data_IF_614114574072
#
_entry.id   IF_614114574072
#
_cell.length_a   1.000
_cell.length_b   1.000
_cell.length_c   1.000
_cell.angle_alpha   90.00
_cell.angle_beta   90.00
_cell.angle_gamma   90.00
#
_symmetry.space_group_name_H-M   'P 1'
#
loop_
_entity.id
_entity.type
_entity.pdbx_description
1 polymer ?
#
# COMPACT_ATOMS: atom_id res chain seq x y z
N UNK A 1 -9.28 10.67 -21.24
CA UNK A 1 -9.40 9.36 -21.17
C UNK A 1 -10.37 8.57 -22.03
N UNK A 2 -9.83 7.52 -23.24
CA UNK A 2 -10.66 7.23 -24.06
C UNK A 2 -10.90 5.73 -24.01
N UNK A 3 -12.12 4.90 -24.56
CA UNK A 3 -12.38 3.64 -23.88
C UNK A 3 -11.52 2.80 -24.28
N UNK A 4 -10.32 3.20 -25.56
CA UNK A 4 -9.53 2.17 -26.15
C UNK A 4 -8.52 2.06 -24.42
N UNK A 5 -8.19 3.22 -23.80
CA UNK A 5 -7.43 3.05 -22.41
C UNK A 5 -7.79 2.00 -21.55
N UNK A 6 -9.32 1.76 -21.48
CA UNK A 6 -9.36 0.92 -20.65
C UNK A 6 -9.57 -0.08 -21.06
N UNK A 7 -10.17 -0.87 -22.44
CA UNK A 7 -9.72 -1.77 -22.92
C UNK A 7 -8.23 -2.62 -23.34
N UNK A 8 -7.36 -1.41 -23.50
CA UNK A 8 -5.95 -1.87 -23.35
C UNK A 8 -5.39 -2.42 -21.66
N UNK A 9 -5.73 -1.74 -20.74
CA UNK A 9 -4.84 -1.90 -19.28
C UNK A 9 -5.41 -3.01 -18.76
N UNK A 10 -6.90 -3.85 -18.93
CA UNK A 10 -6.76 -4.53 -18.03
C UNK A 10 -9.01 -5.61 -18.56
N UNK A 11 -8.33 -6.03 -19.91
CA UNK A 11 -9.63 -6.75 -20.59
C UNK A 11 -10.48 -7.85 -19.78
N UNK A 12 -9.74 -8.18 -18.95
CA UNK A 12 -9.99 -9.48 -17.99
C UNK A 12 -11.08 -8.49 -17.01
N UNK A 13 -10.83 -7.33 -16.34
CA UNK A 13 -11.71 -6.55 -15.99
C UNK A 13 -12.94 -5.86 -16.56
N UNK A 14 -13.16 -5.86 -17.50
CA UNK A 14 -13.85 -5.27 -18.55
C UNK A 14 -15.07 -6.72 -18.57
N UNK A 15 -14.41 -7.72 -18.71
CA UNK A 15 -15.41 -8.76 -19.37
C UNK A 15 -16.25 -9.12 -18.10
N UNK A 16 -15.43 -8.91 -16.84
CA UNK A 16 -15.84 -9.01 -15.51
C UNK A 16 -17.21 -8.19 -15.21
N UNK A 17 -16.96 -6.97 -15.70
CA UNK A 17 -17.94 -5.72 -15.22
C UNK A 17 -19.22 -6.37 -16.53
N UNK A 18 -18.89 -6.56 -17.60
CA UNK A 18 -20.27 -6.90 -18.49
C UNK A 18 -20.88 -7.95 -17.71
N UNK A 19 -20.44 -9.03 -17.34
CA UNK A 19 -20.89 -9.86 -16.77
C UNK A 19 -21.48 -10.05 -15.79
N UNK A 20 -20.89 -8.53 -14.61
CA UNK A 20 -21.83 -8.05 -13.70
C UNK A 20 -23.04 -6.81 -14.13
N UNK A 21 -23.18 -7.34 -15.40
CA UNK A 21 -24.48 -6.11 -16.24
C UNK A 21 -23.97 -5.10 -16.41
N UNK A 22 -22.50 -4.46 -16.05
CA UNK A 22 -22.24 -2.96 -16.22
C UNK A 22 -21.68 -3.27 -17.77
N UNK A 23 -22.66 -2.38 -18.81
CA UNK A 23 -21.73 -2.26 -20.14
C UNK A 23 -20.68 -0.84 -19.42
N UNK A 24 -19.77 -0.96 -21.25
CA UNK A 24 -18.84 -0.13 -20.72
C UNK A 24 -18.80 1.67 -20.74
N UNK A 25 -20.17 1.75 -21.38
CA UNK A 25 -20.20 2.63 -22.20
C UNK A 25 -20.71 4.02 -20.52
N UNK A 26 -21.72 2.88 -19.38
CA UNK A 26 -22.15 3.09 -18.49
C UNK A 26 -20.72 3.66 -17.47
N UNK A 27 -20.05 2.57 -17.42
CA UNK A 27 -18.63 2.87 -16.89
C UNK A 27 -17.86 4.08 -17.11
N UNK A 28 -17.78 4.24 -18.48
CA UNK A 28 -17.26 5.74 -18.57
C UNK A 28 -17.28 6.70 -18.33
N UNK A 29 -19.00 6.77 -18.05
CA UNK A 29 -19.87 7.76 -17.55
C UNK A 29 -19.26 8.35 -15.97
N UNK A 30 -19.44 7.49 -15.72
CA UNK A 30 -19.48 7.05 -13.75
C UNK A 30 -18.11 7.59 -13.75
N UNK A 31 -17.08 7.27 -14.60
CA UNK A 31 -15.39 7.91 -14.35
C UNK A 31 -15.40 9.02 -14.43
N UNK A 32 -16.21 9.78 -16.03
CA UNK A 32 -15.62 10.98 -15.99
C UNK A 32 -16.34 12.08 -15.02
N UNK A 33 -17.93 11.69 -14.73
CA UNK A 33 -18.69 12.24 -13.52
C UNK A 33 -17.61 12.22 -12.07
N UNK A 34 -16.63 11.17 -11.99
CA UNK A 34 -15.99 11.09 -11.12
C UNK A 34 -14.76 12.28 -10.99
N UNK A 35 -14.11 12.06 -12.06
CA UNK A 35 -13.13 12.81 -12.45
C UNK A 35 -13.82 14.45 -12.22
N UNK A 36 -14.99 14.85 -13.15
CA UNK A 36 -15.03 15.89 -12.82
C UNK A 36 -15.42 16.51 -11.51
N UNK A 37 -15.72 15.63 -10.44
CA UNK A 37 -15.89 16.02 -9.36
C UNK A 37 -14.99 16.44 -8.37
N UNK A 38 -13.65 15.78 -9.35
CA UNK A 38 -12.26 15.97 -8.32
C UNK A 38 -12.12 17.27 -8.88
N UNK A 39 -11.73 17.10 -10.35
CA UNK A 39 -11.39 18.87 -10.89
C UNK A 39 -12.60 19.77 -10.03
N UNK A 40 -13.72 19.48 -9.49
CA UNK A 40 -14.84 20.75 -8.97
C UNK A 40 -14.57 21.29 -7.86
N UNK A 41 -13.52 20.02 -6.92
CA UNK A 41 -13.38 19.73 -5.75
C UNK A 41 -12.13 20.52 -5.66
N UNK A 42 -11.61 21.19 -6.72
CA UNK A 42 -9.96 21.23 -6.38
C UNK A 42 -8.78 20.21 -6.67
N UNK A 43 -9.33 18.82 -6.59
CA UNK A 43 -8.19 17.99 -6.37
C UNK A 43 -6.91 17.62 -7.58
N UNK A 44 -6.00 17.87 -6.92
CA UNK A 44 -4.76 17.46 -7.84
C UNK A 44 -4.80 16.08 -8.83
N UNK A 45 -4.13 15.65 -9.37
CA UNK A 45 -4.04 14.84 -9.89
C UNK A 45 -3.68 13.35 -8.66
N UNK A 46 -2.56 14.11 -7.98
CA UNK A 46 -2.38 13.12 -6.65
C UNK A 46 -3.07 13.19 -5.70
N UNK A 47 -3.86 13.82 -5.45
CA UNK A 47 -4.91 14.18 -4.71
C UNK A 47 -6.10 13.18 -5.28
N UNK A 48 -6.50 13.42 -6.13
CA UNK A 48 -7.13 12.04 -6.87
C UNK A 48 -7.25 10.58 -7.06
N UNK A 49 -5.22 10.29 -7.20
CA UNK A 49 -5.03 9.10 -7.10
C UNK A 49 -5.31 8.10 -5.76
N UNK A 50 -5.02 9.21 -4.95
CA UNK A 50 -5.11 8.68 -3.59
C UNK A 50 -6.24 8.25 -2.70
N UNK A 51 -7.48 8.88 -3.66
CA UNK A 51 -8.98 8.76 -3.50
C UNK A 51 -9.36 7.57 -4.22
N UNK A 52 -8.88 7.84 -5.66
CA UNK A 52 -8.83 5.99 -6.17
C UNK A 52 -8.25 4.82 -5.21
N UNK A 53 -7.00 4.70 -4.79
CA UNK A 53 -6.27 4.10 -4.06
C UNK A 53 -7.03 3.99 -2.68
N UNK A 54 -7.88 4.55 -2.05
CA UNK A 54 -8.77 4.63 -1.02
C UNK A 54 -9.96 4.05 -0.97
N UNK A 55 -10.47 4.16 -2.50
CA UNK A 55 -11.80 3.49 -2.51
C UNK A 55 -11.64 2.17 -2.68
N UNK A 56 -10.48 1.76 -3.68
CA UNK A 56 -10.00 0.49 -4.03
C UNK A 56 -9.85 -0.63 -2.92
N UNK A 57 -9.34 0.42 -1.69
CA UNK A 57 -9.05 -0.11 -0.84
C UNK A 57 -10.54 -0.92 0.37
N UNK A 58 -11.49 0.13 0.18
CA UNK A 58 -12.49 -0.08 1.05
C UNK A 58 -13.21 -0.92 0.19
N UNK A 59 -13.47 -0.84 -0.94
CA UNK A 59 -13.59 -2.39 -1.89
C UNK A 59 -13.42 -3.81 -1.40
N UNK A 60 -11.40 -3.65 -1.79
CA UNK A 60 -10.75 -4.75 -1.40
C UNK A 60 -11.14 -5.41 0.45
N UNK A 61 -11.39 -4.59 1.24
CA UNK A 61 -11.40 -4.59 2.62
C UNK A 61 -13.02 -5.42 2.85
N UNK A 62 -13.89 -4.94 1.77
CA UNK A 62 -15.69 -5.18 1.82
C UNK A 62 -15.13 -6.88 1.08
N UNK A 63 -14.59 -6.96 0.36
CA UNK A 63 -14.46 -8.28 -0.04
C UNK A 63 -13.32 -9.40 0.68
N UNK A 64 -13.24 -8.70 1.70
CA UNK A 64 -12.20 -9.77 3.01
C UNK A 64 -10.91 -9.38 2.46
N UNK A 65 -10.44 -8.95 1.54
CA UNK A 65 -8.99 -8.43 1.38
C UNK A 65 -8.23 -7.46 1.69
N UNK A 66 -7.08 -7.50 2.41
CA UNK A 66 -6.76 -6.22 3.12
C UNK A 66 -5.34 -5.96 2.66
N UNK A 67 -4.77 -5.28 1.46
CA UNK A 67 -3.67 -4.68 1.05
C UNK A 67 -3.40 -3.94 2.09
N UNK A 68 -2.67 -4.29 3.20
CA UNK A 68 -1.95 -3.37 4.17
C UNK A 68 -1.26 -2.64 3.37
N UNK A 69 -1.39 -1.30 3.80
CA UNK A 69 -0.66 -0.84 3.23
C UNK A 69 0.73 0.23 4.08
N UNK A 70 1.43 -0.65 4.29
CA UNK A 70 2.62 -0.72 4.83
C UNK A 70 3.43 0.05 4.06
N UNK A 71 3.78 1.35 4.92
CA UNK A 71 5.12 2.27 4.30
C UNK A 71 5.93 1.70 5.37
N UNK A 72 7.16 1.19 4.84
CA UNK A 72 8.50 0.89 5.40
C UNK A 72 9.58 2.80 5.38
N UNK A 73 10.10 2.96 6.12
CA UNK A 73 11.03 4.25 6.14
C UNK A 73 11.92 4.18 7.09
N UNK A 74 13.22 4.57 6.80
CA UNK A 74 14.24 5.05 7.89
C UNK A 74 13.65 6.01 8.79
N UNK A 75 13.41 5.98 10.57
CA UNK A 75 13.18 6.84 10.75
C UNK A 75 14.68 7.82 11.11
N UNK A 76 14.55 8.87 10.48
CA UNK A 76 15.58 10.09 9.92
C UNK A 76 15.22 11.38 10.35
N UNK A 77 16.45 11.68 11.40
CA UNK A 77 17.34 12.91 11.50
C UNK A 77 18.89 12.90 12.19
N UNK A 78 18.76 11.84 12.71
CA UNK A 78 19.83 11.58 13.80
C UNK A 78 20.62 10.10 14.02
N UNK A 79 19.62 9.39 13.61
CA UNK A 79 20.19 7.76 13.52
C UNK A 79 19.69 6.93 12.72
N UNK A 80 20.42 6.51 11.73
CA UNK A 80 20.16 5.54 11.02
C UNK A 80 19.66 4.56 11.08
N UNK A 81 19.55 3.59 12.44
CA UNK A 81 19.29 2.52 13.09
C UNK A 81 18.38 1.68 13.17
N UNK A 82 17.38 2.89 12.85
CA UNK A 82 15.87 2.22 13.23
C UNK A 82 14.94 2.04 11.80
N UNK A 83 14.02 0.99 11.74
CA UNK A 83 12.79 0.94 10.67
C UNK A 83 11.60 1.10 11.14
N UNK A 84 10.76 2.37 10.93
CA UNK A 84 9.47 2.20 11.17
C UNK A 84 8.99 1.43 10.05
N UNK A 85 7.88 0.45 10.49
CA UNK A 85 6.77 0.39 9.77
C UNK A 85 5.10 0.70 9.93
N UNK A 86 4.69 1.39 9.19
CA UNK A 86 3.39 2.04 9.71
C UNK A 86 2.47 0.81 8.38
N UNK A 87 1.05 0.89 9.37
CA UNK A 87 0.45 0.55 8.63
C UNK A 87 -0.74 1.63 8.15
N UNK A 88 -0.59 2.28 7.21
CA UNK A 88 -1.98 3.37 7.24
C UNK A 88 -3.41 3.26 7.33
N UNK A 89 -3.53 1.85 6.81
CA UNK A 89 -5.13 1.30 7.10
C UNK A 89 -5.13 1.34 8.71
N UNK A 90 -4.80 0.77 9.46
CA UNK A 90 -5.01 0.95 10.65
C UNK A 90 -4.66 1.79 11.81
N UNK A 91 -3.46 2.55 11.32
CA UNK A 91 -2.74 3.12 11.59
C UNK A 91 -1.55 2.69 12.77
N UNK A 92 -1.11 1.64 13.16
CA UNK A 92 -0.46 0.77 13.88
C UNK A 92 0.55 1.07 12.72
N UNK A 93 1.68 1.45 13.44
CA UNK A 93 3.90 1.50 13.59
C UNK A 93 3.80 0.77 14.47
N UNK A 94 5.04 -0.05 13.94
CA UNK A 94 5.87 -0.97 14.32
C UNK A 94 7.44 -0.67 14.10
N UNK A 95 8.48 -0.63 15.17
CA UNK A 95 9.85 -0.40 15.20
C UNK A 95 10.99 -1.59 14.70
N UNK A 96 11.78 -1.71 14.36
CA UNK A 96 13.02 -2.40 14.20
C UNK A 96 14.42 -1.79 14.04
N UNK A 97 14.91 -2.05 15.42
CA UNK A 97 16.34 -1.93 15.48
C UNK A 97 17.84 -2.68 14.98
N UNK A 98 18.49 -2.25 14.35
CA UNK A 98 19.90 -3.15 13.65
C UNK A 98 20.17 -3.58 14.49
N UNK A 99 20.76 -4.48 14.33
CA UNK A 99 21.33 -5.51 15.35
C UNK A 99 22.72 -5.10 15.20
N UNK A 100 23.45 -4.96 16.35
CA UNK A 100 24.85 -3.96 16.52
C UNK A 100 25.84 -5.51 15.95
N UNK A 101 27.03 -4.59 15.62
CA UNK A 101 28.26 -4.98 15.00
C UNK A 101 28.30 -5.44 13.63
N UNK A 102 27.40 -5.02 12.54
CA UNK A 102 27.26 -5.00 11.50
C UNK A 102 27.94 -3.61 10.50
N UNK A 103 28.90 -3.49 10.33
CA UNK A 103 30.26 -2.45 10.45
C UNK A 103 30.11 -3.06 8.56
N UNK A 104 29.99 -3.73 7.66
CA UNK A 104 29.99 -3.86 6.53
C UNK A 104 28.88 -4.42 5.72
N UNK A 105 27.67 -4.34 6.19
CA UNK A 105 26.83 -4.90 4.94
C UNK A 105 25.70 -3.83 4.49
N UNK A 106 25.24 -4.55 3.30
CA UNK A 106 24.46 -3.50 2.01
C UNK A 106 23.33 -3.45 3.13
N UNK A 107 22.82 -2.30 2.81
CA UNK A 107 21.14 -1.81 3.42
C UNK A 107 20.17 -3.03 2.99
N UNK A 108 19.99 -3.53 2.47
CA UNK A 108 19.05 -4.42 2.14
C UNK A 108 19.44 -6.09 2.78
N UNK A 109 20.82 -6.18 3.32
CA UNK A 109 21.02 -7.36 4.09
C UNK A 109 21.25 -6.93 5.45
N UNK A 110 21.02 -5.81 5.95
CA UNK A 110 20.98 -5.41 7.55
C UNK A 110 20.26 -5.84 8.02
N UNK A 111 20.56 -6.58 8.85
CA UNK A 111 19.72 -7.37 9.93
C UNK A 111 19.05 -6.34 11.00
N UNK A 112 17.50 -6.39 11.59
CA UNK A 112 16.91 -5.83 12.59
C UNK A 112 16.21 -6.58 13.17
N UNK A 113 16.43 -6.60 14.79
CA UNK A 113 15.57 -6.89 15.45
C UNK A 113 14.08 -6.24 15.65
N UNK A 114 12.81 -6.89 15.55
CA UNK A 114 11.56 -6.15 16.11
C UNK A 114 11.86 -5.93 17.66
N UNK A 115 11.13 -5.03 17.87
CA UNK A 115 11.24 -3.99 18.86
C UNK A 115 9.81 -4.70 20.16
N UNK A 116 9.02 -5.37 19.24
CA UNK A 116 7.55 -6.08 19.99
C UNK A 116 8.10 -7.34 20.46
N UNK A 117 8.67 -8.02 19.23
CA UNK A 117 9.51 -9.39 19.27
C UNK A 117 10.30 -9.70 20.73
N UNK A 118 10.02 -10.70 21.00
CA UNK A 118 11.21 -11.41 22.05
C UNK A 118 13.06 -11.02 21.05
N UNK A 119 13.78 -10.61 21.94
CA UNK A 119 14.99 -10.66 21.37
C UNK A 119 15.89 -10.75 20.52
N UNK A 120 15.39 -12.04 20.10
CA UNK A 120 16.02 -13.21 19.56
C UNK A 120 15.90 -13.34 18.33
N UNK A 121 14.52 -12.70 18.35
CA UNK A 121 14.33 -12.75 16.53
C UNK A 121 14.77 -11.84 15.93
N UNK A 122 15.69 -11.74 14.99
CA UNK A 122 16.38 -11.15 13.86
C UNK A 122 15.89 -11.29 12.30
N UNK A 123 15.86 -10.08 11.58
CA UNK A 123 15.22 -10.59 10.11
C UNK A 123 16.23 -9.29 9.42
N UNK A 124 16.09 -10.02 8.09
CA UNK A 124 16.61 -8.61 7.23
C UNK A 124 15.21 -7.69 6.98
N UNK A 125 16.18 -6.75 6.17
CA UNK A 125 15.46 -5.63 5.91
C UNK A 125 14.44 -5.94 4.79
N UNK A 126 14.68 -7.07 4.17
CA UNK A 126 13.10 -7.52 2.96
C UNK A 126 12.34 -8.52 3.50
N UNK A 127 12.60 -8.48 4.54
CA UNK A 127 11.38 -9.32 5.76
C UNK A 127 10.71 -8.94 6.52
N UNK A 128 11.00 -6.94 6.82
CA UNK A 128 10.44 -6.38 7.65
C UNK A 128 8.88 -6.01 7.48
N UNK A 129 8.40 -5.94 5.84
CA UNK A 129 7.44 -5.66 5.89
C UNK A 129 6.20 -7.28 6.05
N UNK A 130 7.06 -8.53 5.69
CA UNK A 130 6.27 -9.43 5.93
C UNK A 130 6.26 -10.31 7.09
N UNK A 131 6.81 -9.88 8.16
CA UNK A 131 6.93 -9.78 9.59
C UNK A 131 6.31 -9.01 10.27
N UNK A 132 5.49 -7.76 9.60
CA UNK A 132 4.93 -7.37 10.58
C UNK A 132 3.48 -7.72 10.09
N UNK A 133 3.16 -8.56 8.93
CA UNK A 133 2.01 -8.45 8.33
C UNK A 133 1.45 -10.33 8.92
N UNK A 134 2.81 -10.97 9.12
CA UNK A 134 2.25 -12.27 9.59
C UNK A 134 2.04 -12.28 11.39
N UNK A 135 2.51 -11.54 12.13
CA UNK A 135 2.63 -11.24 13.62
C UNK A 135 2.32 -10.42 14.55
N UNK A 136 2.24 -8.90 13.72
CA UNK A 136 1.82 -7.75 14.52
C UNK A 136 0.46 -7.02 13.77
N UNK A 137 -0.10 -7.58 12.35
CA UNK A 137 -1.09 -7.06 11.96
C UNK A 137 -2.76 -7.29 12.32
N UNK A 138 -2.70 -7.61 13.44
CA UNK A 138 -3.67 -8.74 14.70
C UNK A 138 -4.42 -7.31 14.98
#
# INVERSE_FOLDING_TARGET
MNMEFLSGSSPMLLQKLQALGHDPESLHYISQEFFTLCDQLGYNARQSADLFIRIKRALETVNGSYPADLILYENNRYNPTRLCIENKTTGKSLFFRIVPGQTLAEKKNLIYSCEHCSTDYCIKRSEAKEHFLQYHNH
#
